data_IF_945441340697
#
_entry.id   IF_945441340697
#
_cell.length_a   1.000
_cell.length_b   1.000
_cell.length_c   1.000
_cell.angle_alpha   90.00
_cell.angle_beta   90.00
_cell.angle_gamma   90.00
#
_symmetry.space_group_name_H-M   'P 1'
#
loop_
_entity.id
_entity.type
_entity.pdbx_description
1 polymer ?
#
# COMPACT_ATOMS: atom_id res chain seq x y z
N UNK A 1 11.69 4.11 -5.75
CA UNK A 1 10.67 5.48 -5.95
C UNK A 1 9.90 4.91 -4.67
N UNK A 2 8.68 5.51 -4.29
CA UNK A 2 7.98 5.50 -3.03
C UNK A 2 6.83 5.14 -3.28
N UNK A 3 6.27 4.56 -4.01
CA UNK A 3 5.02 4.19 -4.75
C UNK A 3 5.05 2.79 -4.98
N UNK A 4 3.74 2.21 -5.44
CA UNK A 4 3.85 0.59 -5.28
C UNK A 4 3.18 0.65 -6.66
N UNK A 5 2.87 0.49 -8.04
CA UNK A 5 2.17 -0.29 -8.83
C UNK A 5 2.03 -1.76 -8.98
N UNK A 6 0.70 -2.20 -8.67
CA UNK A 6 0.10 -3.95 -9.16
C UNK A 6 -0.38 -4.07 -9.87
N UNK A 7 0.19 -5.02 -11.03
CA UNK A 7 -0.45 -5.29 -12.38
C UNK A 7 -0.50 -6.66 -12.38
N UNK A 8 -0.72 -7.51 -11.54
CA UNK A 8 -1.13 -9.30 -11.35
C UNK A 8 -1.96 -9.38 -10.04
N UNK A 9 -2.84 -10.51 -10.59
CA UNK A 9 -3.70 -10.79 -9.23
C UNK A 9 -2.85 -11.08 -8.35
N UNK A 10 -3.06 -11.03 -7.07
CA UNK A 10 -2.53 -11.16 -5.26
C UNK A 10 -3.11 -11.96 -5.35
N UNK A 11 -2.65 -12.71 -4.36
CA UNK A 11 -3.01 -14.16 -3.21
C UNK A 11 -2.14 -13.83 -1.84
N UNK A 12 -2.75 -13.92 -1.26
CA UNK A 12 -1.83 -13.84 0.46
C UNK A 12 -2.66 -13.75 1.37
N UNK A 13 -2.08 -14.88 2.44
CA UNK A 13 -2.64 -14.69 3.80
C UNK A 13 -2.85 -13.30 4.13
N UNK A 14 -1.88 -12.75 4.49
CA UNK A 14 -1.86 -11.15 4.81
C UNK A 14 -0.96 -10.35 4.01
N UNK A 15 -1.59 -9.37 3.37
CA UNK A 15 -1.08 -8.17 2.71
C UNK A 15 -0.63 -7.13 3.08
N UNK A 16 0.49 -7.18 3.12
CA UNK A 16 0.55 -6.01 3.81
C UNK A 16 1.55 -5.09 2.65
N UNK A 17 1.35 -3.07 2.38
CA UNK A 17 1.82 -2.60 1.56
C UNK A 17 2.17 -1.31 2.13
N UNK A 18 3.60 -0.98 2.48
CA UNK A 18 3.95 0.45 2.98
C UNK A 18 4.80 1.25 2.33
N UNK A 19 4.19 2.23 1.53
CA UNK A 19 4.52 3.49 0.65
C UNK A 19 4.72 4.47 1.12
N UNK A 20 5.67 5.42 0.76
CA UNK A 20 6.27 6.58 0.98
C UNK A 20 7.27 6.47 2.16
N UNK A 21 7.97 7.58 2.54
CA UNK A 21 9.47 7.77 3.28
C UNK A 21 9.57 7.27 4.83
N UNK A 22 9.64 6.08 4.44
CA UNK A 22 9.34 5.32 5.98
C UNK A 22 10.84 4.76 6.66
N UNK A 23 11.12 4.75 7.90
CA UNK A 23 11.65 3.46 8.76
C UNK A 23 10.61 2.31 8.79
N UNK A 24 10.79 1.26 8.54
CA UNK A 24 9.91 0.06 8.84
C UNK A 24 10.86 -0.77 9.45
N UNK A 25 10.06 -1.35 10.40
CA UNK A 25 10.58 -2.46 11.41
C UNK A 25 10.31 -4.04 10.95
N UNK A 26 11.59 -4.54 10.67
CA UNK A 26 11.36 -5.77 9.89
C UNK A 26 9.85 -6.62 10.45
N UNK A 27 10.01 -6.65 11.96
CA UNK A 27 8.92 -7.85 12.59
C UNK A 27 7.80 -7.57 12.46
N UNK A 28 7.41 -6.05 13.06
CA UNK A 28 6.07 -5.78 12.97
C UNK A 28 5.65 -4.68 11.80
N UNK A 29 6.53 -4.72 10.86
CA UNK A 29 5.81 -3.61 9.71
C UNK A 29 5.16 -2.65 9.89
N UNK A 30 6.09 -1.87 11.47
CA UNK A 30 5.52 -0.31 11.89
C UNK A 30 5.99 0.37 11.12
N UNK A 31 5.65 1.39 9.93
CA UNK A 31 5.98 2.48 9.73
C UNK A 31 6.09 3.60 10.58
N UNK A 32 7.42 4.14 10.78
CA UNK A 32 7.51 5.39 10.93
C UNK A 32 7.75 6.97 9.76
N UNK A 33 7.11 7.38 9.67
CA UNK A 33 7.34 8.41 8.93
C UNK A 33 8.64 9.42 8.92
N UNK A 34 9.56 9.11 7.57
CA UNK A 34 10.68 10.30 7.80
C UNK A 34 10.46 11.85 7.45
N UNK A 35 10.74 12.86 8.03
CA UNK A 35 10.78 14.30 7.39
C UNK A 35 11.07 14.34 6.02
N UNK A 36 10.15 15.31 5.20
CA UNK A 36 10.53 15.60 3.85
C UNK A 36 11.48 15.88 3.66
N UNK A 37 12.29 15.49 2.51
CA UNK A 37 13.62 16.42 2.12
C UNK A 37 13.65 17.31 0.81
N UNK A 38 12.52 17.67 0.82
CA UNK A 38 12.72 18.18 -0.76
C UNK A 38 12.36 17.29 -2.11
N UNK A 39 12.38 16.67 -1.74
CA UNK A 39 12.12 15.19 -3.07
C UNK A 39 10.51 15.71 -3.26
N UNK A 40 10.73 15.43 -5.34
CA UNK A 40 9.70 14.83 -5.93
C UNK A 40 8.41 14.02 -5.20
N UNK A 41 7.36 14.24 -4.71
CA UNK A 41 6.20 13.22 -4.60
C UNK A 41 5.65 12.51 -5.41
N UNK A 42 5.65 11.30 -5.39
CA UNK A 42 4.54 10.17 -6.04
C UNK A 42 3.66 10.71 -6.71
N UNK A 43 2.74 10.74 -7.77
CA UNK A 43 1.62 10.98 -7.57
C UNK A 43 0.08 10.52 -7.08
N UNK A 44 0.63 8.71 -7.12
CA UNK A 44 -0.02 8.12 -6.16
C UNK A 44 1.00 7.39 -5.44
N UNK A 45 0.47 6.89 -4.05
CA UNK A 45 1.27 5.83 -3.41
C UNK A 45 1.19 4.71 -4.00
N UNK A 46 -0.12 3.96 -3.73
CA UNK A 46 -0.36 2.71 -4.50
C UNK A 46 -1.38 3.07 -5.78
N UNK A 47 -0.93 2.20 -6.56
CA UNK A 47 -1.56 2.33 -7.93
C UNK A 47 -1.89 0.50 -8.18
N UNK A 48 -3.31 0.00 -8.04
CA UNK A 48 -3.54 -1.29 -8.30
C UNK A 48 -4.50 -1.24 -9.15
N UNK A 49 -4.76 0.08 -10.20
CA UNK A 49 -6.11 -0.28 -11.25
C UNK A 49 -6.19 -1.46 -12.02
N UNK A 50 -4.73 -1.66 -12.47
CA UNK A 50 -4.64 -2.70 -13.40
C UNK A 50 -4.59 -3.96 -12.89
N UNK A 51 -5.09 -4.56 -11.37
CA UNK A 51 -4.93 -5.51 -10.89
C UNK A 51 -6.58 -6.17 -11.48
N UNK A 52 -6.69 -7.34 -11.90
CA UNK A 52 -7.65 -7.73 -12.02
C UNK A 52 -8.14 -8.59 -11.17
N UNK A 53 -7.46 -8.47 -9.75
CA UNK A 53 -8.03 -8.83 -8.51
C UNK A 53 -7.13 -8.89 -7.28
N UNK A 54 -7.43 -8.38 -6.06
CA UNK A 54 -6.37 -8.71 -4.80
C UNK A 54 -7.02 -9.52 -3.76
N UNK A 55 -6.87 -10.50 -3.52
CA UNK A 55 -7.48 -11.67 -2.54
C UNK A 55 -6.43 -11.66 -1.35
N UNK A 56 -6.70 -11.46 -0.38
CA UNK A 56 -5.91 -11.77 1.21
C UNK A 56 -7.03 -12.16 2.12
N UNK A 57 -6.27 -12.97 3.32
CA UNK A 57 -7.03 -13.11 4.57
C UNK A 57 -7.14 -11.81 5.10
N UNK A 58 -6.12 -10.76 5.35
CA UNK A 58 -5.94 -9.41 6.01
C UNK A 58 -5.47 -8.43 4.60
N UNK A 59 -5.68 -7.26 4.99
CA UNK A 59 -5.08 -6.11 3.47
C UNK A 59 -5.09 -4.78 4.60
N UNK A 60 -3.96 -4.48 4.71
CA UNK A 60 -3.32 -3.55 4.80
C UNK A 60 -2.35 -2.87 4.32
N UNK A 61 -3.05 -1.26 4.16
CA UNK A 61 -2.41 -0.13 3.30
C UNK A 61 -1.80 0.63 3.90
N UNK A 62 -0.52 1.51 3.73
CA UNK A 62 0.05 2.58 4.71
C UNK A 62 0.80 3.49 3.43
N UNK A 63 -0.06 4.87 3.18
CA UNK A 63 0.95 5.41 2.53
C UNK A 63 1.14 6.94 3.77
N UNK A 64 2.40 7.62 3.81
CA UNK A 64 2.82 7.90 4.97
C UNK A 64 2.78 9.52 4.31
N UNK A 65 3.41 9.29 3.41
CA UNK A 65 3.53 11.05 2.07
C UNK A 65 1.86 11.76 2.15
N UNK A 66 2.07 13.29 2.89
CA UNK A 66 0.85 13.44 2.97
C UNK A 66 0.42 14.44 1.41
N UNK A 67 -1.09 14.39 1.14
CA UNK A 67 -1.48 14.84 -0.32
C UNK A 67 -1.18 13.70 -1.19
N UNK A 68 -0.33 12.66 -1.10
CA UNK A 68 -0.36 11.45 -2.02
C UNK A 68 -1.70 10.23 -2.06
N UNK A 69 -2.22 9.99 -2.90
CA UNK A 69 -3.60 9.04 -2.95
C UNK A 69 -3.18 7.83 -3.05
N UNK A 70 -3.96 6.84 -2.74
CA UNK A 70 -4.57 5.67 -3.53
C UNK A 70 -5.37 5.58 -4.71
N UNK A 71 -5.05 4.86 -5.19
CA UNK A 71 -6.41 3.99 -6.65
C UNK A 71 -6.32 2.90 -6.80
N UNK A 72 -7.65 2.25 -6.41
CA UNK A 72 -7.72 0.74 -5.92
C UNK A 72 -8.21 0.11 -7.17
N UNK A 73 -8.31 -1.03 -7.50
CA UNK A 73 -9.10 -1.83 -8.41
C UNK A 73 -10.54 -2.30 -7.76
N UNK A 74 -11.17 -1.97 -8.57
CA UNK A 74 -13.04 -2.54 -7.91
C UNK A 74 -12.79 -3.70 -7.10
N UNK A 75 -11.86 -4.63 -7.95
CA UNK A 75 -12.32 -5.90 -7.09
C UNK A 75 -10.82 -6.53 -6.13
N UNK A 76 -11.42 -5.96 -4.77
CA UNK A 76 -10.29 -6.04 -3.79
C UNK A 76 -11.51 -7.18 -2.58
N UNK A 77 -10.42 -8.38 -2.32
CA UNK A 77 -11.52 -8.95 -1.22
C UNK A 77 -10.75 -9.03 0.09
N UNK A 78 -11.20 -9.34 1.24
CA UNK A 78 -10.39 -10.01 2.19
C UNK A 78 -11.63 -10.84 2.47
N UNK A 79 -10.91 -12.20 2.87
CA UNK A 79 -11.42 -13.42 3.22
C UNK A 79 -12.08 -13.00 5.14
N UNK A 80 -10.82 -12.46 5.76
CA UNK A 80 -11.10 -12.39 7.27
C UNK A 80 -11.96 -10.96 7.31
N UNK A 81 -12.32 -10.07 6.70
CA UNK A 81 -13.01 -9.00 6.71
C UNK A 81 -12.19 -7.38 7.17
N UNK A 82 -10.85 -7.81 7.15
CA UNK A 82 -10.25 -6.58 7.34
C UNK A 82 -9.43 -5.74 6.36
N UNK A 83 -9.79 -4.93 5.68
CA UNK A 83 -9.22 -3.92 4.52
C UNK A 83 -8.85 -2.57 5.42
N UNK A 84 -7.46 -2.48 5.94
CA UNK A 84 -7.16 -0.99 6.53
C UNK A 84 -6.17 -0.29 5.49
N UNK A 85 -6.40 1.11 5.39
CA UNK A 85 -6.30 2.22 4.43
C UNK A 85 -5.34 3.68 5.27
#
# INVERSE_FOLDING_TARGET
TRSAKLNAKLYAKNLNIVTGRNDVQADSLQATPRAADGSEKPQLAIDSSALGGMYAGAIRLVGTEQGVGVRLAGDMAASGGDIRI
#
